data_IF_322400010885
#
_entry.id   IF_322400010885
#
_cell.length_a   1.000
_cell.length_b   1.000
_cell.length_c   1.000
_cell.angle_alpha   90.00
_cell.angle_beta   90.00
_cell.angle_gamma   90.00
#
_symmetry.space_group_name_H-M   'P 1'
#
loop_
_entity.id
_entity.type
_entity.pdbx_description
1 polymer ?
#
# COMPACT_ATOMS: atom_id res chain seq x y z
N UNK A 1 2.37 -19.68 20.09
CA UNK A 1 2.18 -19.82 18.44
C UNK A 1 3.42 -19.21 18.28
N UNK A 2 4.17 -19.86 17.34
CA UNK A 2 6.00 -19.38 16.82
C UNK A 2 5.18 -18.69 15.45
N UNK A 3 6.01 -17.99 15.21
CA UNK A 3 6.49 -16.55 13.94
C UNK A 3 5.98 -17.71 12.99
N UNK A 4 6.49 -19.10 12.53
CA UNK A 4 6.25 -19.75 11.19
C UNK A 4 4.54 -20.15 11.34
N UNK A 5 4.39 -20.76 12.32
CA UNK A 5 2.90 -21.25 12.34
C UNK A 5 1.70 -20.45 12.26
N UNK A 6 2.26 -19.13 12.67
CA UNK A 6 1.47 -18.09 12.59
C UNK A 6 1.38 -17.26 10.96
N UNK A 7 2.24 -17.57 10.65
CA UNK A 7 2.81 -16.71 9.35
C UNK A 7 1.87 -18.03 8.50
N UNK A 8 1.99 -19.14 8.46
CA UNK A 8 1.49 -20.10 7.63
C UNK A 8 0.22 -20.14 7.58
N UNK A 9 -0.80 -19.49 8.12
CA UNK A 9 -2.26 -19.58 8.38
C UNK A 9 -2.91 -18.22 7.86
N UNK A 10 -1.68 -17.84 6.96
CA UNK A 10 -1.87 -16.75 6.15
C UNK A 10 -2.73 -16.80 4.71
N UNK A 11 -3.97 -16.46 4.60
CA UNK A 11 -4.75 -16.73 3.16
C UNK A 11 -4.86 -15.15 2.35
N UNK A 12 -5.06 -15.30 0.98
CA UNK A 12 -5.87 -14.42 0.59
C UNK A 12 -6.42 -14.25 0.34
N UNK A 13 -7.74 -13.35 1.02
CA UNK A 13 -9.02 -13.21 1.13
C UNK A 13 -9.75 -12.23 0.33
N UNK A 14 -11.00 -13.15 -0.36
CA UNK A 14 -11.71 -12.38 -1.29
C UNK A 14 -13.04 -11.89 -0.94
N UNK A 15 -13.28 -12.72 0.39
CA UNK A 15 -14.53 -13.00 1.17
C UNK A 15 -14.14 -12.06 2.78
N UNK A 16 -15.16 -10.99 2.75
CA UNK A 16 -14.93 -9.99 4.33
C UNK A 16 -15.88 -10.47 5.34
N UNK A 17 -16.20 -10.60 6.34
CA UNK A 17 -16.97 -10.22 7.24
C UNK A 17 -17.74 -9.50 6.66
N UNK A 18 -19.30 -9.50 7.16
CA UNK A 18 -20.02 -8.19 7.02
C UNK A 18 -20.23 -7.45 8.90
N UNK A 19 -19.34 -7.90 9.36
CA UNK A 19 -19.02 -7.42 10.66
C UNK A 19 -17.86 -6.88 11.28
N UNK A 20 -17.60 -5.51 10.77
CA UNK A 20 -16.43 -4.90 11.13
C UNK A 20 -15.64 -5.37 12.63
N UNK A 21 -13.97 -5.85 12.20
CA UNK A 21 -13.68 -5.79 13.82
C UNK A 21 -13.79 -4.18 14.34
N UNK A 22 -13.82 -4.52 15.68
CA UNK A 22 -13.54 -3.16 16.48
C UNK A 22 -12.18 -1.91 16.13
N UNK A 23 -13.21 -0.61 15.76
CA UNK A 23 -11.54 0.33 14.81
C UNK A 23 -10.19 -0.02 16.37
N UNK A 24 -10.58 -0.14 17.92
CA UNK A 24 -9.22 -0.04 18.08
C UNK A 24 -8.39 -1.33 18.29
N UNK A 25 -8.77 -2.36 17.46
CA UNK A 25 -7.59 -3.50 17.55
C UNK A 25 -7.03 -3.01 15.95
N UNK A 26 -7.95 -2.46 14.95
CA UNK A 26 -7.62 -1.97 13.65
C UNK A 26 -6.34 -1.23 14.42
N UNK A 27 -6.51 0.03 14.66
CA UNK A 27 -5.43 1.24 15.35
C UNK A 27 -4.15 0.78 16.28
N UNK A 28 -4.79 -0.75 17.21
CA UNK A 28 -3.47 -1.18 17.38
C UNK A 28 -2.48 -2.54 16.70
N UNK A 29 -3.69 -2.77 15.84
CA UNK A 29 -2.21 -3.86 14.70
C UNK A 29 -1.58 -2.84 14.01
N UNK A 30 -2.10 -1.97 13.25
CA UNK A 30 -1.70 -0.25 12.66
C UNK A 30 -0.52 0.06 12.81
N UNK A 31 -0.49 0.55 14.49
CA UNK A 31 0.62 0.68 15.52
C UNK A 31 2.06 -0.19 16.00
N UNK A 32 1.41 -1.52 15.85
CA UNK A 32 2.48 -2.18 16.51
C UNK A 32 3.43 -2.51 14.75
N UNK A 33 2.18 -2.71 13.81
CA UNK A 33 3.20 -2.87 12.58
C UNK A 33 3.73 -1.56 12.23
N UNK A 34 3.24 -0.82 12.30
CA UNK A 34 4.03 0.69 12.21
C UNK A 34 5.68 0.73 13.22
N UNK A 35 5.32 0.42 14.24
CA UNK A 35 6.85 0.94 15.23
C UNK A 35 7.70 -0.28 15.36
N UNK A 36 7.03 -1.78 14.14
CA UNK A 36 8.63 -2.35 14.12
C UNK A 36 8.82 -2.37 12.62
N UNK A 37 8.34 -1.58 11.59
CA UNK A 37 8.82 -1.59 10.44
C UNK A 37 9.94 -0.66 10.06
N UNK A 38 11.23 -1.15 9.72
CA UNK A 38 12.62 0.03 9.36
C UNK A 38 11.80 0.81 8.45
N UNK A 39 12.45 1.89 8.69
CA UNK A 39 12.41 2.93 7.74
C UNK A 39 14.49 3.55 7.71
N UNK A 40 14.37 3.84 6.43
CA UNK A 40 15.97 4.46 5.79
C UNK A 40 15.67 5.83 6.81
N UNK A 41 16.53 6.12 7.29
CA UNK A 41 16.94 7.24 8.56
C UNK A 41 15.32 7.68 9.08
N UNK A 42 14.89 6.75 9.71
CA UNK A 42 13.73 7.12 9.56
C UNK A 42 12.53 8.08 9.12
N UNK A 43 12.71 8.25 7.66
CA UNK A 43 11.74 9.11 7.22
C UNK A 43 10.21 8.32 6.93
N UNK A 44 10.11 7.23 7.19
CA UNK A 44 8.66 7.11 6.50
C UNK A 44 8.00 7.61 5.34
N UNK A 45 8.44 7.18 4.29
CA UNK A 45 7.95 7.95 2.97
C UNK A 45 6.62 7.35 2.22
N UNK A 46 6.25 7.39 3.24
CA UNK A 46 4.72 6.39 2.89
C UNK A 46 3.50 7.14 3.97
N UNK A 47 2.15 7.70 3.50
CA UNK A 47 1.02 7.39 4.55
C UNK A 47 0.16 6.23 4.64
N UNK A 48 -0.43 6.32 5.64
CA UNK A 48 -0.86 5.21 5.64
C UNK A 48 -2.39 5.55 5.83
N UNK A 49 -3.51 5.65 5.13
CA UNK A 49 -4.97 5.87 5.16
C UNK A 49 -5.92 5.22 5.50
N UNK A 50 -6.77 5.48 6.23
CA UNK A 50 -7.59 4.06 6.69
C UNK A 50 -8.98 4.54 6.31
N UNK A 51 -9.90 3.71 5.28
CA UNK A 51 -10.91 4.04 5.01
C UNK A 51 -11.98 2.78 5.96
N UNK A 52 -12.74 3.24 7.07
CA UNK A 52 -13.45 2.33 7.75
C UNK A 52 -14.97 2.17 6.88
N UNK A 53 -15.09 1.27 7.80
CA UNK A 53 -16.96 0.91 7.48
C UNK A 53 -17.78 2.04 6.51
N UNK A 54 -17.67 3.26 7.24
CA UNK A 54 -18.64 4.23 6.64
C UNK A 54 -18.07 4.94 5.56
N UNK A 55 -16.68 4.41 5.10
CA UNK A 55 -15.86 5.32 3.81
C UNK A 55 -16.63 5.38 2.69
N UNK A 56 -17.74 4.81 2.35
CA UNK A 56 -18.50 4.33 1.17
C UNK A 56 -17.78 5.04 -0.13
N UNK A 57 -17.83 5.90 -0.04
CA UNK A 57 -17.81 6.91 -0.87
C UNK A 57 -16.41 6.85 -1.82
N UNK A 58 -15.24 7.10 -0.82
CA UNK A 58 -13.76 7.35 -0.89
C UNK A 58 -13.08 5.57 -1.22
N UNK A 59 -14.30 4.53 -0.99
CA UNK A 59 -13.46 3.41 -1.00
C UNK A 59 -13.96 3.07 -2.74
N UNK A 60 -14.89 3.46 -2.98
CA UNK A 60 -15.67 3.83 -4.46
C UNK A 60 -14.83 4.24 -5.26
N UNK A 61 -13.87 5.28 -4.98
CA UNK A 61 -13.17 6.03 -5.40
C UNK A 61 -11.72 5.74 -5.70
N UNK A 62 -11.00 4.63 -5.18
CA UNK A 62 -10.05 3.61 -4.73
C UNK A 62 -10.46 2.55 -6.43
N UNK A 63 -11.80 1.75 -5.57
CA UNK A 63 -12.00 0.70 -6.93
C UNK A 63 -12.04 1.52 -8.35
N UNK A 64 -12.57 2.71 -8.22
CA UNK A 64 -12.54 3.23 -9.76
C UNK A 64 -11.32 3.85 -10.25
N UNK A 65 -10.33 4.30 -9.24
CA UNK A 65 -9.14 4.29 -9.96
C UNK A 65 -8.19 3.02 -10.24
N UNK A 66 -8.31 2.25 -9.60
CA UNK A 66 -7.75 0.72 -9.84
C UNK A 66 -8.00 0.26 -11.09
N UNK A 67 -9.68 0.16 -11.65
CA UNK A 67 -10.12 -0.32 -12.60
C UNK A 67 -9.48 0.90 -13.94
N UNK A 68 -9.40 2.02 -13.77
CA UNK A 68 -9.02 2.64 -14.74
C UNK A 68 -7.60 2.65 -15.34
N UNK A 69 -6.48 2.02 -14.10
CA UNK A 69 -5.08 1.92 -14.10
C UNK A 69 -5.25 0.63 -15.11
N UNK A 70 -5.57 -0.33 -14.60
CA UNK A 70 -5.39 -1.80 -14.85
C UNK A 70 -6.19 -1.59 -16.65
N UNK A 71 -6.94 -0.83 -17.30
CA UNK A 71 -7.28 -0.25 -18.53
C UNK A 71 -6.26 0.18 -19.40
N UNK A 72 -5.44 1.02 -18.46
CA UNK A 72 -4.33 1.95 -19.17
C UNK A 72 -3.30 0.81 -19.12
N UNK A 73 -2.85 -0.45 -18.35
CA UNK A 73 -1.75 -0.78 -18.35
C UNK A 73 -1.96 -2.44 -19.33
N UNK A 74 -3.37 -2.64 -19.43
CA UNK A 74 -3.88 -3.47 -20.69
C UNK A 74 -3.57 -2.82 -21.73
N UNK A 75 -3.98 -2.00 -22.12
CA UNK A 75 -3.90 -1.09 -23.46
C UNK A 75 -2.57 -0.79 -23.85
N UNK A 76 -1.41 -0.34 -23.06
CA UNK A 76 0.07 -0.50 -23.40
C UNK A 76 0.96 -1.68 -23.46
N UNK A 77 0.46 -2.84 -22.60
CA UNK A 77 1.21 -4.53 -22.60
C UNK A 77 0.54 -5.25 -23.71
N UNK A 78 -0.82 -5.14 -24.55
CA UNK A 78 -1.41 -5.78 -25.66
C UNK A 78 -2.53 -4.76 -25.92
N UNK A 79 -2.26 -3.82 -26.89
CA UNK A 79 -2.96 -3.14 -27.57
C UNK A 79 -4.37 -3.84 -28.53
N UNK A 80 -3.63 -4.78 -28.69
CA UNK A 80 -4.90 -6.03 -29.55
C UNK A 80 -5.54 -6.82 -28.66
N UNK A 81 -5.17 -6.75 -27.54
CA UNK A 81 -6.03 -7.93 -26.80
C UNK A 81 -7.15 -7.39 -25.62
N UNK A 82 -7.70 -5.93 -25.88
CA UNK A 82 -8.54 -5.21 -25.09
C UNK A 82 -9.66 -5.94 -24.89
N UNK A 83 -10.38 -6.25 -25.92
CA UNK A 83 -11.66 -7.34 -26.00
C UNK A 83 -12.03 -8.38 -24.94
N UNK A 84 -10.47 -9.48 -24.80
CA UNK A 84 -10.99 -10.69 -23.80
C UNK A 84 -10.80 -10.44 -22.61
N UNK A 85 -10.11 -9.14 -22.33
CA UNK A 85 -9.80 -8.87 -20.61
C UNK A 85 -11.23 -8.58 -19.95
N UNK A 86 -12.49 -8.25 -20.29
CA UNK A 86 -13.69 -7.95 -20.20
C UNK A 86 -14.49 -9.46 -19.70
N UNK A 87 -14.29 -10.29 -20.64
CA UNK A 87 -14.88 -11.85 -20.79
C UNK A 87 -14.41 -12.51 -19.71
N UNK A 88 -13.12 -12.29 -19.28
CA UNK A 88 -12.46 -13.17 -18.03
C UNK A 88 -12.61 -13.11 -16.72
N UNK A 89 -13.57 -12.34 -16.30
CA UNK A 89 -13.69 -12.40 -15.02
C UNK A 89 -12.67 -11.54 -13.94
N UNK A 90 -11.78 -11.16 -14.25
CA UNK A 90 -10.93 -10.78 -13.74
C UNK A 90 -11.11 -9.24 -13.44
N UNK A 91 -12.15 -8.84 -13.52
CA UNK A 91 -12.90 -7.53 -13.54
C UNK A 91 -13.56 -7.66 -12.24
N UNK A 92 -14.24 -8.91 -11.82
CA UNK A 92 -14.93 -8.91 -10.91
C UNK A 92 -14.34 -9.13 -9.32
N UNK A 93 -12.69 -9.08 -9.58
CA UNK A 93 -11.74 -9.22 -8.57
C UNK A 93 -11.94 -7.95 -7.68
N UNK A 94 -12.06 -7.08 -8.10
CA UNK A 94 -11.98 -5.80 -7.27
C UNK A 94 -13.37 -5.52 -6.75
N UNK A 95 -14.76 -5.81 -6.86
CA UNK A 95 -15.48 -5.57 -6.25
C UNK A 95 -16.05 -5.57 -4.90
N UNK A 96 -14.81 -6.76 -4.25
CA UNK A 96 -14.76 -6.79 -2.59
C UNK A 96 -13.94 -5.27 -2.05
N UNK A 97 -13.65 -4.56 -2.94
CA UNK A 97 -13.34 -3.32 -2.01
C UNK A 97 -14.50 -2.12 -1.72
N UNK A 98 -15.77 -2.43 -2.31
CA UNK A 98 -16.58 -2.17 -1.60
C UNK A 98 -17.04 -2.48 -0.38
N UNK A 99 -17.13 -4.09 -0.04
CA UNK A 99 -17.51 -4.69 0.78
C UNK A 99 -16.50 -5.44 1.82
N UNK A 100 -15.27 -4.24 2.07
CA UNK A 100 -14.13 -4.62 3.49
C UNK A 100 -14.99 -3.99 4.19
N UNK A 101 -15.13 -4.15 5.02
CA UNK A 101 -14.65 -3.69 6.30
C UNK A 101 -13.73 -2.53 6.50
N UNK A 102 -12.30 -2.41 6.39
CA UNK A 102 -11.44 -1.56 6.40
C UNK A 102 -10.19 -1.66 4.94
N UNK A 103 -10.30 -0.51 4.43
CA UNK A 103 -9.00 -0.71 2.97
C UNK A 103 -8.13 0.34 3.89
N UNK A 104 -6.55 0.09 3.83
CA UNK A 104 -5.73 0.76 4.04
C UNK A 104 -5.07 0.86 2.41
N UNK A 105 -4.84 2.24 2.10
CA UNK A 105 -4.12 2.79 1.51
C UNK A 105 -2.65 3.66 1.20
N UNK A 106 -1.96 2.71 0.92
CA UNK A 106 -0.79 3.29 1.04
C UNK A 106 -0.25 4.53 0.17
N UNK A 107 -0.01 5.82 0.50
CA UNK A 107 0.45 7.15 -0.48
C UNK A 107 1.89 7.27 -0.48
N UNK A 108 2.67 7.35 -1.62
CA UNK A 108 3.73 8.03 -1.23
C UNK A 108 3.54 9.77 -0.34
N UNK A 109 4.72 10.04 0.43
CA UNK A 109 4.99 10.78 1.20
C UNK A 109 6.30 11.42 0.76
N UNK A 110 5.91 12.97 0.24
CA UNK A 110 7.63 13.99 0.10
C UNK A 110 8.06 13.92 1.76
N UNK A 111 9.44 14.01 2.02
CA UNK A 111 9.73 13.85 3.39
C UNK A 111 11.00 14.66 2.91
N UNK A 112 11.10 15.80 4.08
CA UNK A 112 12.35 16.85 4.00
C UNK A 112 13.47 16.10 4.54
N UNK A 113 14.55 16.06 3.84
CA UNK A 113 16.04 15.68 4.45
C UNK A 113 15.86 15.83 5.80
N UNK A 114 16.54 15.55 5.97
CA UNK A 114 16.99 15.20 8.04
C UNK A 114 18.25 16.13 8.33
N UNK A 115 18.48 16.44 9.25
CA UNK A 115 19.96 17.37 8.89
C UNK A 115 21.12 16.57 8.66
N UNK A 116 21.52 15.31 8.82
CA UNK A 116 22.31 14.51 8.10
C UNK A 116 22.65 14.41 6.53
N UNK A 117 21.52 14.41 5.80
CA UNK A 117 21.58 14.79 4.44
C UNK A 117 21.35 15.97 4.03
N UNK A 118 20.77 16.86 4.87
CA UNK A 118 21.52 18.35 4.22
C UNK A 118 22.29 18.77 4.98
N UNK A 119 23.22 18.18 6.22
CA UNK A 119 24.71 18.66 6.50
C UNK A 119 25.78 18.03 5.15
N UNK A 120 25.16 16.76 4.34
CA UNK A 120 26.14 16.20 3.08
C UNK A 120 26.11 16.85 1.61
N UNK A 121 24.64 17.74 2.30
CA UNK A 121 24.28 18.52 0.59
C UNK A 121 25.00 19.98 0.60
N UNK A 122 25.41 20.53 1.61
CA UNK A 122 25.81 22.24 1.98
C UNK A 122 26.99 22.84 0.95
N UNK A 123 27.40 21.59 0.19
CA UNK A 123 28.80 22.45 -0.58
C UNK A 123 29.04 22.11 -1.94
N UNK A 124 27.82 21.64 -2.72
CA UNK A 124 28.04 21.82 -4.06
C UNK A 124 26.65 22.04 -4.71
N UNK A 125 26.39 23.15 -5.21
CA UNK A 125 25.15 22.92 -6.04
C UNK A 125 24.83 22.07 -7.09
N UNK A 126 25.79 21.52 -7.80
CA UNK A 126 25.48 20.91 -8.63
C UNK A 126 25.24 19.15 -8.38
N UNK A 127 25.54 19.11 -7.26
CA UNK A 127 25.62 17.72 -6.27
C UNK A 127 24.31 17.70 -5.83
N UNK A 128 23.16 18.94 -5.75
CA UNK A 128 21.90 18.90 -5.28
C UNK A 128 21.21 18.30 -6.75
N UNK A 129 20.90 19.03 -7.95
CA UNK A 129 20.45 18.18 -8.90
C UNK A 129 20.36 17.47 -9.12
N UNK A 130 21.97 16.23 -8.88
CA UNK A 130 21.94 15.46 -9.46
C UNK A 130 21.61 14.23 -8.44
N UNK A 131 21.65 14.87 -7.45
CA UNK A 131 21.21 14.16 -5.58
C UNK A 131 19.32 14.34 -5.90
N UNK A 132 19.22 15.22 -5.93
CA UNK A 132 17.03 14.97 -6.55
C UNK A 132 17.09 14.17 -7.28
N UNK A 133 17.66 14.02 -8.82
CA UNK A 133 17.03 13.04 -9.35
C UNK A 133 16.86 11.41 -8.69
N UNK A 134 18.23 11.61 -8.00
CA UNK A 134 18.45 9.91 -7.79
C UNK A 134 17.92 9.78 -6.45
N UNK A 135 17.29 10.84 -5.54
CA UNK A 135 16.61 10.75 -4.26
C UNK A 135 15.60 10.18 -5.01
N UNK A 136 14.43 11.17 -5.88
CA UNK A 136 13.69 10.72 -5.95
C UNK A 136 13.30 9.38 -6.63
N UNK A 137 14.24 8.50 -7.09
CA UNK A 137 14.27 7.25 -7.82
C UNK A 137 14.29 6.38 -6.63
N UNK A 138 15.63 6.55 -5.79
CA UNK A 138 15.49 6.34 -4.73
C UNK A 138 14.76 5.85 -3.48
N UNK A 139 13.97 7.16 -3.56
CA UNK A 139 12.43 7.36 -2.72
C UNK A 139 11.60 6.62 -2.99
N UNK A 140 11.06 6.24 -4.22
CA UNK A 140 9.89 5.49 -5.26
C UNK A 140 10.41 3.87 -4.36
N UNK A 141 11.81 3.54 -4.95
CA UNK A 141 12.06 1.86 -4.41
C UNK A 141 12.54 1.84 -2.86
N UNK A 142 12.84 2.77 -1.93
CA UNK A 142 12.76 2.66 -0.77
C UNK A 142 11.12 2.84 -0.11
N UNK A 143 10.58 3.47 -1.03
CA UNK A 143 8.99 3.76 -0.36
C UNK A 143 8.45 2.17 -0.76
N UNK A 144 8.60 1.15 -1.73
CA UNK A 144 8.29 0.30 -2.10
C UNK A 144 8.30 -0.69 -1.35
N UNK A 145 9.53 -0.84 -1.13
CA UNK A 145 10.28 -1.64 -0.16
C UNK A 145 9.12 -2.03 1.22
N UNK A 146 9.91 -0.68 1.89
CA UNK A 146 9.24 -0.11 3.25
C UNK A 146 7.79 -0.49 3.09
N UNK A 147 6.75 -0.01 2.37
CA UNK A 147 5.26 -0.71 1.96
C UNK A 147 5.52 -2.22 2.02
N UNK A 148 6.55 -2.64 1.75
CA UNK A 148 6.21 -4.30 1.46
C UNK A 148 7.18 -4.92 2.86
N UNK A 149 7.76 -4.40 3.64
CA UNK A 149 7.93 -4.44 5.02
C UNK A 149 6.45 -4.37 6.02
N UNK A 150 6.04 -3.03 5.62
CA UNK A 150 5.00 -2.87 6.58
C UNK A 150 3.93 -3.27 6.73
N UNK A 151 3.48 -4.25 5.62
CA UNK A 151 2.54 -5.01 4.59
C UNK A 151 2.96 -6.54 5.77
N UNK A 152 4.01 -7.05 5.50
CA UNK A 152 4.16 -7.73 6.15
C UNK A 152 3.97 -8.10 7.60
N UNK A 153 4.81 -7.09 8.10
CA UNK A 153 4.31 -7.12 9.57
C UNK A 153 2.80 -6.76 10.04
N UNK A 154 2.13 -5.72 9.47
CA UNK A 154 0.55 -5.71 9.55
C UNK A 154 -0.12 -6.99 9.63
N UNK A 155 0.53 -8.02 8.31
CA UNK A 155 -0.29 -9.45 8.35
C UNK A 155 -0.07 -10.30 9.09
N UNK A 156 0.97 -10.38 9.86
CA UNK A 156 1.28 -11.00 11.14
C UNK A 156 0.65 -10.43 12.04
N UNK A 157 0.80 -9.06 12.54
CA UNK A 157 -0.30 -8.85 13.75
C UNK A 157 -1.81 -8.71 13.78
N UNK A 158 -1.95 -9.15 12.45
CA UNK A 158 -3.20 -9.01 12.22
C UNK A 158 -3.64 -10.39 12.62
N UNK A 159 -2.81 -11.32 12.08
CA UNK A 159 -3.39 -13.09 12.14
C UNK A 159 -3.16 -12.74 13.62
N UNK A 160 -3.01 -12.32 14.48
CA UNK A 160 -1.98 -12.80 16.26
C UNK A 160 -3.59 -11.98 16.76
N UNK A 161 -4.62 -11.30 16.05
CA UNK A 161 -5.90 -10.60 16.59
C UNK A 161 -6.99 -11.49 16.12
N UNK A 162 -6.56 -12.49 15.41
CA UNK A 162 -7.52 -13.48 14.91
C UNK A 162 -8.32 -12.96 13.10
N UNK A 163 -7.50 -11.78 12.40
CA UNK A 163 -8.00 -10.88 11.56
C UNK A 163 -7.53 -11.62 10.13
N UNK A 164 -8.03 -11.44 9.36
CA UNK A 164 -7.12 -11.89 7.73
C UNK A 164 -7.35 -10.87 6.99
N UNK A 165 -6.18 -10.66 6.49
CA UNK A 165 -6.04 -9.11 5.81
C UNK A 165 -5.84 -9.84 4.12
N UNK A 166 -6.30 -9.43 3.09
CA UNK A 166 -5.96 -9.21 1.78
C UNK A 166 -5.16 -8.25 1.09
N UNK A 167 -4.09 -8.40 0.53
CA UNK A 167 -3.54 -7.14 -0.23
C UNK A 167 -3.30 -6.91 -1.70
N UNK A 168 -3.52 -6.08 -2.27
CA UNK A 168 -3.60 -5.35 -3.41
C UNK A 168 -2.33 -4.54 -4.04
N UNK A 169 -1.83 -4.57 -5.19
CA UNK A 169 -0.65 -3.93 -5.53
C UNK A 169 -0.78 -3.07 -6.63
N UNK A 170 -1.94 -3.03 -7.16
CA UNK A 170 -3.06 -2.62 -8.42
C UNK A 170 -3.25 -1.33 -8.48
N UNK A 171 -2.77 -0.46 -7.76
CA UNK A 171 -2.93 1.13 -7.89
C UNK A 171 -2.18 1.75 -8.72
N UNK A 172 -2.46 3.23 -9.29
CA UNK A 172 -1.90 4.06 -10.33
C UNK A 172 -0.66 4.47 -9.79
N UNK A 173 0.22 4.86 -10.20
CA UNK A 173 1.45 5.15 -9.88
C UNK A 173 1.25 6.63 -9.76
N UNK A 174 0.28 7.32 -10.31
CA UNK A 174 0.10 8.71 -10.46
C UNK A 174 -1.57 9.12 -10.31
N UNK A 175 -1.90 9.22 -8.99
CA UNK A 175 -3.25 10.29 -8.36
C UNK A 175 -2.45 11.27 -8.62
N UNK A 176 -1.83 12.16 -9.24
CA UNK A 176 -2.00 13.88 -9.43
C UNK A 176 -3.07 14.41 -9.11
#
# INVERSE_FOLDING_TARGET
>A
MDAFELLNKRRHIHKFSVTPPPKEIIEKILWKAWKVTPSKNNFIPYNINVLGPDAVEEKEQVLNLSKLNKKRTNERENPNNIANYEEDGFNANFEFLNTVPYLLVCTQRICEPNEYIRSSIVNDNNVYEQMHERLLNDIMKTTAAEVGMFKANLSAFALEEGIDISCIACTPHKAQ
#
